data_IF_659554317815
#
_entry.id   IF_659554317815
#
_cell.length_a   1.000
_cell.length_b   1.000
_cell.length_c   1.000
_cell.angle_alpha   90.00
_cell.angle_beta   90.00
_cell.angle_gamma   90.00
#
_symmetry.space_group_name_H-M   'P 1'
#
loop_
_entity.id
_entity.type
_entity.pdbx_description
1 polymer ?
#
# COMPACT_ATOMS: atom_id res chain seq x y z
N UNK A 1 48.80 18.29 5.44
CA UNK A 1 48.69 17.23 4.34
C UNK A 1 48.21 15.83 5.35
N UNK A 2 48.01 15.18 6.30
CA UNK A 2 47.15 14.43 6.83
C UNK A 2 45.89 14.81 6.59
N UNK A 3 45.51 15.64 7.98
CA UNK A 3 43.72 16.47 7.12
C UNK A 3 43.50 16.53 5.97
N UNK A 4 44.44 16.92 4.88
CA UNK A 4 44.23 16.95 3.30
C UNK A 4 43.86 16.10 2.45
N UNK A 5 44.67 14.98 2.78
CA UNK A 5 44.78 13.52 2.08
C UNK A 5 43.31 12.96 3.22
N UNK A 6 43.31 13.35 3.91
CA UNK A 6 41.35 12.68 5.01
C UNK A 6 40.35 13.48 4.45
N UNK A 7 40.81 14.69 3.71
CA UNK A 7 39.48 15.27 3.03
C UNK A 7 39.30 14.68 1.67
N UNK A 8 40.71 14.70 0.62
CA UNK A 8 40.62 13.88 -0.47
C UNK A 8 40.26 12.26 -0.54
N UNK A 9 41.10 11.82 0.78
CA UNK A 9 40.46 10.17 0.80
C UNK A 9 41.67 9.69 0.48
N UNK A 10 42.23 8.61 0.90
CA UNK A 10 42.91 7.27 0.81
C UNK A 10 43.53 7.33 -0.96
N UNK A 11 44.49 7.00 -1.56
CA UNK A 11 45.00 6.23 -2.72
C UNK A 11 44.24 4.89 -2.88
N UNK A 12 43.35 4.52 -4.00
CA UNK A 12 43.23 3.10 -3.98
C UNK A 12 44.61 2.42 -4.14
N UNK A 13 44.72 0.84 -3.85
CA UNK A 13 45.52 -0.08 -3.96
C UNK A 13 45.58 -0.40 -5.56
N UNK A 14 46.53 -0.63 -6.11
CA UNK A 14 46.68 -1.42 -6.69
C UNK A 14 45.54 -3.13 -7.69
N UNK A 15 46.35 -3.54 -6.25
CA UNK A 15 45.94 -4.84 -6.26
C UNK A 15 44.23 -5.31 -6.66
N UNK A 16 43.59 -6.08 -7.23
CA UNK A 16 42.13 -6.44 -7.55
C UNK A 16 41.90 -6.61 -6.00
N UNK A 17 42.14 -7.39 -4.98
CA UNK A 17 41.17 -8.01 -3.84
C UNK A 17 41.11 -6.67 -3.37
N UNK A 18 42.02 -5.39 -3.21
CA UNK A 18 42.06 -3.84 -2.45
C UNK A 18 40.97 -3.32 -2.91
N UNK A 19 40.77 -3.68 -4.58
CA UNK A 19 39.86 -2.65 -4.98
C UNK A 19 38.48 -3.26 -5.00
N UNK A 20 38.33 -4.76 -4.85
CA UNK A 20 37.24 -4.80 -3.99
C UNK A 20 36.58 -4.85 -2.68
N UNK A 21 37.35 -4.82 -2.16
CA UNK A 21 37.60 -4.46 -0.64
C UNK A 21 37.08 -3.03 -0.17
N UNK A 22 37.55 -2.40 -1.22
CA UNK A 22 37.31 -0.55 -0.85
C UNK A 22 35.81 -0.39 -1.81
N UNK A 23 35.60 -1.70 -2.72
CA UNK A 23 33.76 -1.01 -3.36
C UNK A 23 33.72 -1.42 -2.17
N UNK A 24 33.63 -2.74 -1.41
CA UNK A 24 32.47 -3.87 -0.47
C UNK A 24 32.46 -2.52 1.14
N UNK A 25 33.58 -1.90 1.12
CA UNK A 25 33.28 -0.71 2.10
C UNK A 25 32.76 0.10 1.91
N UNK A 26 32.51 1.05 0.86
CA UNK A 26 31.84 2.12 0.54
C UNK A 26 29.85 1.67 0.41
N UNK A 27 29.98 0.78 -0.21
CA UNK A 27 28.93 -0.04 -0.43
C UNK A 27 28.16 -0.07 1.31
N UNK A 28 29.16 -0.80 2.36
CA UNK A 28 28.37 -0.62 3.77
C UNK A 28 28.16 0.64 4.21
N UNK A 29 28.96 1.75 3.73
CA UNK A 29 28.84 2.94 4.11
C UNK A 29 27.79 3.49 3.50
N UNK A 30 27.20 3.67 2.59
CA UNK A 30 26.17 3.32 1.68
C UNK A 30 24.59 2.59 3.08
N UNK A 31 24.91 1.75 2.98
CA UNK A 31 23.73 0.77 3.33
C UNK A 31 23.00 1.04 4.86
N UNK A 32 25.06 1.48 5.60
CA UNK A 32 24.26 1.91 6.77
C UNK A 32 23.36 3.49 7.08
N UNK A 33 23.95 4.21 6.18
CA UNK A 33 23.65 5.46 5.99
C UNK A 33 21.96 5.08 5.30
N UNK A 34 21.69 4.92 4.58
CA UNK A 34 20.24 4.45 3.90
C UNK A 34 19.49 3.62 4.87
N UNK A 35 20.00 2.92 5.69
CA UNK A 35 19.17 2.14 7.23
C UNK A 35 18.73 3.42 8.18
N UNK A 36 19.71 4.39 8.45
CA UNK A 36 19.34 5.50 9.67
C UNK A 36 18.29 6.36 8.80
N UNK A 37 18.34 6.54 7.22
CA UNK A 37 17.60 6.69 6.60
C UNK A 37 15.64 6.54 6.50
N UNK A 38 15.94 4.85 6.60
CA UNK A 38 14.73 4.45 6.63
C UNK A 38 13.83 4.38 7.85
N UNK A 39 14.55 4.01 8.72
CA UNK A 39 14.33 3.82 10.45
C UNK A 39 14.17 5.54 11.18
N UNK A 40 14.92 6.77 10.26
CA UNK A 40 15.13 7.78 10.61
C UNK A 40 13.32 8.16 10.61
N UNK A 41 13.06 9.57 11.14
CA UNK A 41 11.55 10.20 11.10
C UNK A 41 11.40 10.64 10.00
N UNK A 42 11.25 12.99 9.66
CA UNK A 42 11.10 13.16 8.63
C UNK A 42 11.42 12.48 7.31
N UNK A 43 12.25 12.16 6.57
CA UNK A 43 12.82 11.95 5.81
C UNK A 43 11.92 10.26 5.25
N UNK A 44 11.97 9.54 6.40
CA UNK A 44 11.94 7.96 5.91
C UNK A 44 10.68 7.27 6.76
N UNK A 45 10.63 7.24 7.48
CA UNK A 45 10.15 5.96 8.42
C UNK A 45 8.51 7.15 8.75
N UNK A 46 8.56 8.61 8.83
CA UNK A 46 7.41 9.38 9.42
C UNK A 46 6.05 9.30 7.81
N UNK A 47 7.18 9.74 6.77
CA UNK A 47 6.42 9.25 5.51
C UNK A 47 5.81 8.23 5.02
N UNK A 48 5.95 6.94 5.25
CA UNK A 48 6.04 5.53 4.83
C UNK A 48 4.31 5.93 6.06
N UNK A 49 4.78 5.94 6.98
CA UNK A 49 3.36 6.06 8.06
C UNK A 49 2.80 7.05 7.65
N UNK A 50 3.27 8.17 7.24
CA UNK A 50 2.15 9.19 6.18
C UNK A 50 0.74 8.76 4.64
N UNK A 51 1.40 7.64 4.26
CA UNK A 51 1.17 6.49 3.16
C UNK A 51 -0.25 6.29 4.23
N UNK A 52 -0.29 5.28 5.33
CA UNK A 52 -0.94 4.19 5.78
C UNK A 52 -1.48 5.01 6.70
N UNK A 53 -1.22 5.90 7.34
CA UNK A 53 -2.31 6.53 8.24
C UNK A 53 -2.86 7.88 8.14
N UNK A 54 -2.91 8.21 6.59
CA UNK A 54 -3.57 8.83 5.95
C UNK A 54 -3.83 8.96 4.58
N UNK A 55 -2.86 8.66 3.50
CA UNK A 55 -3.25 8.39 2.38
C UNK A 55 -4.36 6.99 1.79
N UNK A 56 -3.94 6.09 2.46
CA UNK A 56 -4.74 5.09 2.36
C UNK A 56 -6.04 5.12 2.92
N UNK A 57 -5.97 5.30 4.37
CA UNK A 57 -7.66 5.50 4.78
C UNK A 57 -8.42 6.87 3.61
N UNK A 58 -7.74 7.41 3.42
CA UNK A 58 -8.42 8.76 2.67
C UNK A 58 -8.97 8.43 1.30
N UNK A 59 -7.73 7.65 1.06
CA UNK A 59 -8.64 6.50 -0.45
C UNK A 59 -9.43 6.09 -0.47
N UNK A 60 -9.74 5.42 0.72
CA UNK A 60 -10.66 4.21 0.83
C UNK A 60 -11.94 4.76 1.84
N UNK A 61 -11.89 5.68 1.80
CA UNK A 61 -12.88 6.96 2.07
C UNK A 61 -13.73 7.60 0.75
N UNK A 62 -12.95 7.58 -0.33
CA UNK A 62 -13.29 8.13 -1.59
C UNK A 62 -14.11 7.23 -1.99
N UNK A 63 -13.96 6.06 -2.46
CA UNK A 63 -14.38 4.88 -3.16
C UNK A 63 -16.24 5.39 -3.45
N UNK A 64 -16.64 4.79 -4.31
CA UNK A 64 -18.19 5.18 -4.85
C UNK A 64 -19.14 4.56 -4.28
N UNK A 65 -19.13 3.87 -3.17
CA UNK A 65 -19.88 3.08 -2.34
C UNK A 65 -21.20 3.56 -2.42
N UNK A 66 -21.75 4.81 -2.22
CA UNK A 66 -22.66 5.31 -2.53
C UNK A 66 -23.33 5.48 -3.83
N UNK A 67 -22.40 5.40 -4.98
CA UNK A 67 -23.55 5.40 -5.97
C UNK A 67 -23.31 3.07 -6.56
N UNK A 68 -22.91 2.94 -5.88
CA UNK A 68 -22.35 1.34 -6.36
C UNK A 68 -23.82 0.53 -5.83
N UNK A 69 -23.61 1.33 -4.45
CA UNK A 69 -24.97 0.22 -3.02
C UNK A 69 -26.60 1.43 -3.44
N UNK A 70 -26.28 2.26 -4.61
CA UNK A 70 -27.77 2.85 -4.58
C UNK A 70 -28.84 2.22 -4.80
N UNK A 71 -29.84 2.38 -4.27
CA UNK A 71 -31.41 1.55 -4.55
C UNK A 71 -31.27 0.69 -5.67
N UNK A 72 -31.14 1.90 -6.74
CA UNK A 72 -31.55 1.35 -8.48
C UNK A 72 -30.62 0.32 -8.62
N UNK A 73 -29.35 0.48 -8.35
CA UNK A 73 -28.23 -0.16 -8.77
C UNK A 73 -28.83 -1.79 -8.12
N UNK A 74 -28.81 -1.64 -6.74
CA UNK A 74 -28.70 -2.84 -5.92
C UNK A 74 -30.11 -4.03 -6.37
N UNK A 75 -31.03 -3.04 -6.66
CA UNK A 75 -32.80 -3.55 -7.16
C UNK A 75 -32.23 -4.19 -8.58
N UNK A 76 -31.21 -3.95 -9.16
CA UNK A 76 -30.67 -4.49 -10.72
C UNK A 76 -30.10 -5.56 -10.50
N UNK A 77 -28.92 -5.28 -9.49
CA UNK A 77 -27.96 -6.39 -9.37
C UNK A 77 -28.41 -7.73 -8.84
N UNK A 78 -29.30 -7.27 -7.50
CA UNK A 78 -29.83 -8.66 -7.32
C UNK A 78 -31.08 -9.59 -8.31
N UNK A 79 -32.29 -8.21 -9.01
CA UNK A 79 -32.56 -9.05 -9.52
C UNK A 79 -32.59 -9.68 -10.55
N UNK A 80 -31.20 -9.16 -11.21
CA UNK A 80 -30.44 -9.68 -12.20
C UNK A 80 -29.31 -11.25 -11.91
N UNK A 81 -29.13 -11.20 -10.76
CA UNK A 81 -28.55 -12.31 -10.08
C UNK A 81 -29.18 -13.37 -9.73
N UNK A 82 -30.69 -13.08 -8.49
CA UNK A 82 -31.41 -14.25 -8.17
C UNK A 82 -32.70 -14.67 -9.16
N UNK A 83 -32.94 -13.78 -10.33
CA UNK A 83 -34.19 -14.11 -10.75
C UNK A 83 -35.13 -13.26 -10.46
N UNK A 84 -36.55 -13.51 -11.16
CA UNK A 84 -37.35 -12.89 -10.92
C UNK A 84 -38.34 -13.58 -10.09
N UNK A 85 -38.18 -14.74 -9.03
CA UNK A 85 -38.86 -15.42 -8.22
C UNK A 85 -38.52 -14.85 -6.65
N UNK A 86 -39.96 -14.57 -6.22
CA UNK A 86 -39.55 -14.11 -4.55
C UNK A 86 -38.88 -15.28 -4.08
N UNK A 87 -37.79 -15.49 -3.44
CA UNK A 87 -37.02 -15.73 -2.75
C UNK A 87 -37.80 -16.53 -1.08
N UNK A 88 -38.14 -17.61 -1.03
CA UNK A 88 -38.40 -18.30 0.37
C UNK A 88 -36.85 -18.18 1.04
N UNK A 89 -35.97 -18.36 0.75
CA UNK A 89 -34.42 -18.34 1.25
C UNK A 89 -33.80 -16.99 1.13
N UNK A 90 -32.96 -16.26 1.40
CA UNK A 90 -32.54 -15.16 1.38
C UNK A 90 -31.59 -14.73 0.03
N UNK A 91 -31.41 -13.68 -0.73
CA UNK A 91 -31.01 -13.49 -2.63
C UNK A 91 -29.30 -13.91 -2.16
N UNK A 92 -28.91 -15.21 -2.46
CA UNK A 92 -27.37 -15.49 -2.27
C UNK A 92 -26.40 -14.56 -3.04
N UNK A 93 -26.86 -14.83 -4.48
CA UNK A 93 -26.17 -14.24 -5.42
C UNK A 93 -26.30 -12.85 -5.82
N UNK A 94 -27.44 -12.14 -5.64
CA UNK A 94 -27.17 -10.78 -5.19
C UNK A 94 -26.14 -10.22 -4.56
N UNK A 95 -26.15 -10.94 -3.17
CA UNK A 95 -25.57 -10.45 -1.86
C UNK A 95 -23.75 -10.25 -2.92
N UNK A 96 -23.65 -12.03 -3.05
CA UNK A 96 -22.38 -11.91 -3.32
C UNK A 96 -21.69 -11.08 -4.48
N UNK A 97 -22.60 -10.84 -5.73
CA UNK A 97 -21.99 -10.00 -6.81
C UNK A 97 -21.68 -8.53 -6.28
N UNK A 98 -22.46 -8.21 -5.22
CA UNK A 98 -22.52 -6.51 -4.79
C UNK A 98 -21.50 -6.89 -3.56
N UNK A 99 -21.17 -7.78 -2.98
CA UNK A 99 -19.96 -7.73 -2.38
C UNK A 99 -18.70 -7.65 -3.20
N UNK A 100 -18.54 -8.82 -3.77
CA UNK A 100 -17.34 -9.24 -4.77
C UNK A 100 -16.71 -7.53 -5.90
N UNK A 101 -18.13 -7.24 -6.42
CA UNK A 101 -18.75 -5.89 -6.89
C UNK A 101 -17.33 -4.66 -6.31
N UNK A 102 -18.07 -4.56 -5.18
CA UNK A 102 -17.46 -3.40 -3.92
C UNK A 102 -15.80 -3.90 -3.50
N UNK A 103 -15.32 -5.14 -3.21
CA UNK A 103 -14.28 -5.26 -2.79
C UNK A 103 -13.37 -5.08 -4.00
N UNK A 104 -14.20 -5.21 -5.16
CA UNK A 104 -12.97 -4.91 -6.49
C UNK A 104 -12.15 -3.35 -6.27
N UNK A 105 -12.77 -2.73 -5.84
CA UNK A 105 -12.51 -1.00 -5.70
C UNK A 105 -11.66 -0.58 -4.84
N UNK A 106 -10.89 -1.82 -3.66
CA UNK A 106 -10.10 -1.92 -3.08
C UNK A 106 -8.93 -2.01 -3.78
N UNK A 107 -8.79 -2.99 -4.57
CA UNK A 107 -7.59 -2.90 -5.37
C UNK A 107 -6.67 -1.65 -5.71
N UNK A 108 -7.04 -0.47 -6.21
CA UNK A 108 -7.19 0.76 -6.42
C UNK A 108 -6.00 1.57 -5.10
N UNK A 109 -6.94 1.75 -4.59
CA UNK A 109 -5.79 2.25 -3.00
C UNK A 109 -4.87 1.35 -2.59
N UNK A 110 -4.84 -0.07 -2.75
CA UNK A 110 -3.64 -1.14 -1.91
C UNK A 110 -2.51 -1.34 -3.40
N UNK A 111 -2.81 -0.50 -4.49
CA UNK A 111 -1.76 -0.63 -5.29
C UNK A 111 -1.42 0.70 -5.51
N UNK A 112 -2.15 1.56 -4.87
CA UNK A 112 -1.24 3.46 -5.02
C UNK A 112 -0.60 3.22 -3.90
N UNK A 113 -0.94 2.32 -2.78
CA UNK A 113 -0.41 2.46 -1.28
C UNK A 113 0.82 1.76 -1.60
N UNK A 114 1.07 0.76 -2.54
CA UNK A 114 2.32 0.24 -2.69
C UNK A 114 3.39 1.04 -3.31
N UNK A 115 2.95 1.93 -4.26
CA UNK A 115 3.50 2.98 -5.61
C UNK A 115 4.10 3.85 -4.60
N UNK A 116 3.21 4.44 -3.55
CA UNK A 116 3.55 5.71 -2.57
C UNK A 116 4.79 5.17 -2.10
N UNK A 117 4.86 4.09 -1.65
CA UNK A 117 6.14 3.80 -0.50
C UNK A 117 7.15 3.30 -1.65
N UNK A 118 6.73 2.57 -2.57
CA UNK A 118 8.06 2.45 -3.22
C UNK A 118 8.74 3.90 -3.58
N UNK A 119 8.35 5.19 -4.23
CA UNK A 119 8.61 6.14 -4.64
C UNK A 119 9.40 6.80 -3.26
N UNK A 120 9.21 6.70 -2.22
CA UNK A 120 10.00 6.60 -0.59
C UNK A 120 11.43 6.30 -0.88
N UNK A 121 10.97 4.81 -1.00
CA UNK A 121 12.19 4.25 -1.50
C UNK A 121 13.30 4.45 -2.14
N UNK A 122 13.12 4.77 -2.77
CA UNK A 122 13.77 5.47 -4.19
C UNK A 122 14.44 6.60 -3.59
N UNK A 123 13.73 7.63 -3.22
CA UNK A 123 14.16 8.78 -2.74
C UNK A 123 14.99 9.24 -2.01
N UNK A 124 15.31 7.99 -0.89
CA UNK A 124 15.67 7.75 0.21
C UNK A 124 17.16 7.36 -0.21
N UNK A 125 16.71 6.14 -1.60
CA UNK A 125 18.36 5.75 -1.86
C UNK A 125 19.31 7.16 -2.54
N UNK A 126 18.24 7.71 -3.52
CA UNK A 126 19.11 9.00 -3.71
C UNK A 126 19.42 9.77 -2.77
N UNK A 127 19.01 10.04 -1.95
CA UNK A 127 19.63 11.06 -0.32
C UNK A 127 20.65 10.15 -0.07
N UNK A 128 20.54 8.70 0.33
CA UNK A 128 21.80 8.35 1.10
C UNK A 128 22.96 8.39 0.11
N UNK A 129 22.98 7.81 -1.22
CA UNK A 129 23.73 8.12 -2.14
C UNK A 129 24.37 9.51 -2.17
N UNK A 130 24.07 10.41 -2.51
CA UNK A 130 24.37 12.21 -1.54
C UNK A 130 25.28 11.96 -0.66
N UNK A 131 24.34 11.55 0.57
CA UNK A 131 25.54 11.94 2.00
C UNK A 131 26.50 10.99 2.25
N UNK A 132 26.45 9.61 1.29
CA UNK A 132 27.73 9.22 1.57
C UNK A 132 28.96 9.81 0.90
N UNK A 133 29.72 10.35 1.95
CA UNK A 133 31.02 11.38 1.09
C UNK A 133 31.94 10.40 0.58
N UNK A 134 32.31 9.47 1.20
CA UNK A 134 33.09 8.67 0.36
C UNK A 134 32.88 8.40 -0.95
N UNK A 135 31.63 7.73 -1.76
CA UNK A 135 31.05 7.53 -2.54
C UNK A 135 30.94 8.98 -3.63
N UNK A 136 31.06 9.97 -2.72
CA UNK A 136 31.29 10.96 -4.17
C UNK A 136 32.28 11.12 -5.04
N UNK A 137 33.41 10.36 -4.66
CA UNK A 137 34.47 10.41 -5.29
C UNK A 137 34.52 9.73 -7.02
N UNK A 138 33.18 8.58 -6.62
CA UNK A 138 33.41 7.55 -7.87
C UNK A 138 32.23 7.53 -8.18
N UNK A 139 32.07 8.23 -9.47
CA UNK A 139 30.61 8.63 -10.27
C UNK A 139 30.23 7.68 -10.87
N UNK A 140 30.66 6.35 -11.51
CA UNK A 140 30.52 5.09 -12.48
C UNK A 140 30.04 3.93 -11.08
N UNK A 141 30.98 4.29 -10.04
CA UNK A 141 30.80 3.52 -8.53
C UNK A 141 29.14 3.89 -8.31
N UNK A 142 29.12 5.05 -7.92
CA UNK A 142 27.08 5.84 -7.71
C UNK A 142 25.93 5.40 -8.69
N UNK A 143 26.37 5.16 -9.61
CA UNK A 143 25.48 5.59 -10.40
C UNK A 143 25.22 3.91 -10.43
N UNK A 144 26.21 2.75 -10.83
CA UNK A 144 25.90 1.42 -11.05
C UNK A 144 24.99 0.71 -9.67
N UNK A 145 25.43 1.87 -8.52
CA UNK A 145 24.69 1.09 -6.90
C UNK A 145 23.41 1.88 -7.38
N UNK A 146 23.05 3.04 -7.57
CA UNK A 146 21.68 3.59 -8.35
C UNK A 146 20.80 3.45 -8.67
N UNK A 147 21.61 2.19 -9.96
CA UNK A 147 20.88 1.35 -10.33
C UNK A 147 20.64 0.22 -10.40
N UNK A 148 21.81 -0.58 -9.49
CA UNK A 148 21.05 -1.99 -8.99
C UNK A 148 20.08 -2.05 -7.40
N UNK A 149 20.05 -0.69 -6.50
CA UNK A 149 19.28 -0.40 -5.71
C UNK A 149 17.96 -0.14 -6.38
N UNK A 150 17.94 0.55 -7.17
CA UNK A 150 16.47 1.08 -7.89
C UNK A 150 15.98 -0.86 -8.51
N UNK A 151 16.84 -1.18 -8.70
CA UNK A 151 15.90 -2.50 -9.66
C UNK A 151 15.53 -3.57 -8.33
N UNK A 152 16.56 -3.60 -7.81
CA UNK A 152 16.09 -4.43 -6.25
C UNK A 152 13.98 -3.58 -5.62
N UNK A 153 14.39 -2.47 -5.68
CA UNK A 153 13.14 -1.71 -4.98
C UNK A 153 12.19 -1.91 -6.61
N UNK A 154 12.48 -2.46 -7.41
CA UNK A 154 11.03 -2.46 -8.86
C UNK A 154 11.17 -4.24 -8.32
N UNK A 155 11.84 -4.98 -7.75
CA UNK A 155 10.89 -6.69 -7.64
C UNK A 155 10.32 -6.61 -6.33
N UNK A 156 11.31 -5.62 -5.17
CA UNK A 156 10.18 -5.96 -4.07
C UNK A 156 8.92 -5.06 -4.06
N UNK A 157 8.94 -3.99 -5.76
CA UNK A 157 6.96 -3.73 -5.48
C UNK A 157 6.60 -4.29 -5.83
N UNK A 158 7.21 -5.28 -7.40
CA UNK A 158 5.77 -5.78 -7.58
C UNK A 158 6.04 -7.48 -6.61
N UNK A 159 6.38 -7.83 -6.12
CA UNK A 159 6.11 -8.69 -5.14
C UNK A 159 4.86 -8.09 -4.48
N UNK A 160 5.20 -7.24 -3.61
CA UNK A 160 4.53 -6.09 -3.09
C UNK A 160 3.37 -6.26 -3.26
N UNK A 161 3.05 -5.71 -4.78
CA UNK A 161 1.77 -5.44 -5.15
C UNK A 161 0.59 -6.92 -5.33
N UNK A 162 1.79 -7.73 -5.72
CA UNK A 162 0.83 -9.00 -6.15
C UNK A 162 0.67 -9.34 -4.86
N UNK A 163 0.95 -9.18 -3.75
CA UNK A 163 0.77 -10.07 -2.42
C UNK A 163 -0.47 -8.93 -1.74
N UNK A 164 -0.74 -7.29 -1.92
CA UNK A 164 -1.88 -6.98 -1.84
C UNK A 164 -3.29 -7.30 -2.20
N UNK A 165 -2.93 -7.29 -3.77
CA UNK A 165 -4.22 -7.47 -4.60
C UNK A 165 -4.66 -8.83 -3.97
N UNK A 166 -3.63 -10.08 -3.67
CA UNK A 166 -4.04 -11.55 -3.29
C UNK A 166 -4.81 -10.99 -1.33
N UNK A 167 -4.27 -9.99 -1.20
CA UNK A 167 -5.26 -9.81 0.23
C UNK A 167 -6.48 -9.61 0.07
N UNK A 168 -6.41 -8.40 -0.67
CA UNK A 168 -8.26 -8.17 -1.63
C UNK A 168 -9.01 -9.42 -2.20
N UNK A 169 -8.38 -10.36 -3.00
CA UNK A 169 -9.09 -11.32 -4.03
C UNK A 169 -9.52 -11.86 -3.10
N UNK A 170 -8.87 -12.67 -1.50
CA UNK A 170 -9.08 -13.65 -0.89
C UNK A 170 -10.36 -13.09 0.31
N UNK A 171 -10.48 -11.69 0.33
CA UNK A 171 -11.64 -11.12 1.28
C UNK A 171 -12.92 -11.65 0.23
N UNK A 172 -12.52 -11.44 -1.30
CA UNK A 172 -13.75 -11.77 -2.08
C UNK A 172 -14.21 -13.00 -2.01
N UNK A 173 -13.25 -14.02 -1.99
CA UNK A 173 -13.18 -15.27 -2.21
C UNK A 173 -13.98 -16.34 -1.24
N UNK A 174 -13.92 -15.63 0.18
CA UNK A 174 -14.35 -16.13 0.84
C UNK A 174 -15.58 -15.31 2.04
N UNK A 175 -15.90 -15.47 2.47
CA UNK A 175 -16.93 -14.42 2.73
C UNK A 175 -17.07 -14.88 4.36
N UNK A 176 -17.24 -13.57 5.30
CA UNK A 176 -16.85 -14.10 6.76
C UNK A 176 -18.36 -14.20 7.06
N UNK A 177 -18.71 -15.43 7.17
CA UNK A 177 -20.56 -16.20 7.88
C UNK A 177 -20.72 -15.36 8.80
N UNK A 178 -19.81 -15.45 9.93
CA UNK A 178 -20.21 -14.99 11.30
C UNK A 178 -20.93 -13.51 11.50
N UNK A 179 -20.63 -12.26 10.34
CA UNK A 179 -20.24 -10.96 10.30
C UNK A 179 -22.22 -11.09 10.25
N UNK A 180 -22.33 -11.89 9.24
CA UNK A 180 -23.95 -11.87 8.43
C UNK A 180 -24.64 -12.95 9.43
N UNK A 181 -24.71 -13.56 10.67
CA UNK A 181 -24.99 -14.19 11.39
C UNK A 181 -25.25 -13.32 12.56
N UNK A 182 -24.46 -11.94 13.40
CA UNK A 182 -24.54 -11.13 13.72
C UNK A 182 -25.30 -9.81 13.80
N UNK A 183 -25.53 -9.86 12.19
CA UNK A 183 -26.85 -8.51 11.81
C UNK A 183 -27.80 -8.78 12.76
N UNK A 184 -28.66 -7.97 12.86
CA UNK A 184 -30.08 -7.80 13.85
C UNK A 184 -30.64 -8.52 12.42
N UNK A 185 -31.16 -9.73 12.83
CA UNK A 185 -32.67 -10.09 12.59
C UNK A 185 -33.51 -9.31 13.26
N UNK A 186 -33.78 -8.41 12.53
CA UNK A 186 -35.24 -7.74 12.46
C UNK A 186 -35.98 -8.75 11.31
N UNK A 187 -36.49 -9.82 12.05
CA UNK A 187 -37.39 -11.00 12.00
C UNK A 187 -38.02 -10.53 12.84
N UNK A 188 -39.36 -10.00 13.58
CA UNK A 188 -40.32 -9.71 14.61
C UNK A 188 -39.97 -8.50 15.25
N UNK A 189 -40.12 -7.04 14.56
CA UNK A 189 -40.92 -6.24 16.34
C UNK A 189 -41.87 -5.50 15.13
N UNK A 190 -42.96 -6.30 14.43
CA UNK A 190 -44.36 -5.65 13.95
C UNK A 190 -44.89 -5.22 15.14
N UNK A 191 -45.56 -3.91 15.60
CA UNK A 191 -46.13 -3.73 16.85
C UNK A 191 -47.37 -4.31 17.40
N UNK A 192 -47.32 -5.38 18.32
CA UNK A 192 -48.25 -5.72 19.20
C UNK A 192 -49.29 -5.19 19.16
N UNK A 193 -50.53 -5.87 18.38
CA UNK A 193 -51.68 -5.40 18.55
C UNK A 193 -52.05 -4.81 19.85
N UNK A 194 -52.52 -4.05 20.01
CA UNK A 194 -53.03 -2.88 21.41
C UNK A 194 -54.58 -4.07 21.37
N UNK A 195 -55.26 -4.50 22.49
CA UNK A 195 -56.19 -5.15 23.15
C UNK A 195 -57.42 -4.07 22.89
N UNK A 196 -57.89 -4.00 22.11
CA UNK A 196 -59.38 -3.15 21.56
C UNK A 196 -60.47 -2.86 22.53
N UNK A 197 -60.42 -2.45 23.21
CA UNK A 197 -61.81 -2.04 24.44
C UNK A 197 -62.82 -2.60 23.52
N UNK A 198 -64.00 -3.38 23.92
CA UNK A 198 -65.46 -3.66 23.81
C UNK A 198 -65.91 -2.35 24.21
N UNK A 199 -66.65 -2.08 22.98
CA UNK A 199 -68.36 -1.19 23.26
C UNK A 199 -68.83 -1.38 22.05
N UNK A 200 -69.90 -2.08 22.38
CA UNK A 200 -71.06 -1.89 21.23
C UNK A 200 -71.81 -0.83 21.71
N UNK A 201 -72.05 -0.13 20.74
CA UNK A 201 -73.54 0.59 20.03
C UNK A 201 -74.67 -0.15 19.27
N UNK A 202 -75.27 -0.43 19.14
CA UNK A 202 -76.12 -0.83 18.08
C UNK A 202 -77.47 0.10 17.64
N UNK A 203 -77.62 0.04 16.08
CA UNK A 203 -79.11 0.38 15.41
C UNK A 203 -78.97 0.03 14.03
N UNK A 204 -79.45 -0.51 13.21
CA UNK A 204 -80.45 -0.65 12.00
C UNK A 204 -81.25 0.12 11.35
N UNK A 205 -81.71 0.80 10.35
CA UNK A 205 -82.32 0.93 9.31
C UNK A 205 -82.07 0.81 8.32
N UNK A 206 -82.43 0.44 7.25
CA UNK A 206 -83.16 0.12 5.85
C UNK A 206 -83.12 2.03 5.33
N UNK A 207 -82.86 1.73 3.96
CA UNK A 207 -83.50 1.79 2.44
C UNK A 207 -82.49 2.08 1.57
N UNK A 208 -82.44 1.15 0.31
CA UNK A 208 -82.53 1.92 -1.19
C UNK A 208 -83.90 1.87 -1.50
N UNK A 209 -84.15 3.15 -3.12
CA UNK A 209 -83.36 2.84 -4.16
C UNK A 209 -83.97 4.79 -5.04
N UNK A 210 -83.35 5.24 -6.54
CA UNK A 210 -82.75 4.04 -7.37
C UNK A 210 -82.36 5.81 -8.25
N UNK A 211 -81.26 5.14 -9.15
CA UNK A 211 -81.22 6.09 -10.92
C UNK A 211 -81.30 7.33 -10.86
N UNK A 212 -80.22 8.30 -11.13
CA UNK A 212 -79.82 8.57 -12.91
C UNK A 212 -78.80 9.14 -12.31
N UNK A 213 -78.36 9.48 -14.25
CA UNK A 213 -77.31 9.92 -15.02
C UNK A 213 -76.42 11.33 -14.47
N UNK A 214 -74.83 10.52 -14.89
CA UNK A 214 -73.68 11.94 -15.58
C UNK A 214 -72.48 11.80 -15.16
N UNK A 215 -71.49 11.32 -15.96
CA UNK A 215 -70.45 11.25 -16.94
C UNK A 215 -68.92 11.48 -16.52
N UNK A 216 -67.62 11.23 -17.04
CA UNK A 216 -67.03 9.79 -17.50
C UNK A 216 -66.01 9.27 -17.22
N UNK A 217 -65.91 8.43 -17.31
CA UNK A 217 -64.37 7.60 -17.59
C UNK A 217 -63.46 8.39 -17.15
N UNK A 218 -62.58 7.67 -15.81
CA UNK A 218 -61.08 8.06 -15.15
C UNK A 218 -60.73 6.39 -15.43
N UNK A 219 -59.47 6.05 -15.56
CA UNK A 219 -58.65 5.37 -15.84
C UNK A 219 -58.88 4.34 -14.66
N UNK A 220 -58.99 3.07 -14.72
CA UNK A 220 -59.15 1.80 -14.12
C UNK A 220 -57.69 1.64 -13.16
N UNK A 221 -57.08 2.58 -12.51
CA UNK A 221 -56.12 2.10 -11.44
C UNK A 221 -56.44 0.96 -11.00
N UNK A 222 -55.94 0.03 -11.26
CA UNK A 222 -56.03 -1.57 -10.46
C UNK A 222 -55.68 -0.99 -8.96
N UNK A 223 -56.13 -0.97 -7.92
CA UNK A 223 -56.33 -0.91 -6.26
C UNK A 223 -56.14 -1.61 -6.06
N UNK A 224 -54.96 -2.76 -6.11
CA UNK A 224 -54.79 -3.99 -5.52
C UNK A 224 -53.32 -4.38 -5.30
N UNK A 225 -52.27 -3.50 -4.84
CA UNK A 225 -51.13 -4.76 -4.15
C UNK A 225 -50.57 -4.07 -2.54
N UNK A 226 -50.94 -4.00 -1.91
CA UNK A 226 -50.44 -3.16 -0.63
C UNK A 226 -49.57 -4.15 -0.06
N UNK A 227 -49.16 -5.18 -0.52
CA UNK A 227 -48.23 -5.80 -0.07
C UNK A 227 -46.38 -6.09 -1.20
N UNK A 228 -46.77 -5.56 -2.30
CA UNK A 228 -45.78 -5.59 -3.07
C UNK A 228 -44.34 -4.55 -3.05
N UNK A 229 -45.62 -3.50 -2.42
CA UNK A 229 -44.34 -1.80 -2.40
C UNK A 229 -44.05 -2.26 -1.25
N UNK A 230 -44.32 -3.01 0.40
CA UNK A 230 -43.72 -3.13 1.55
C UNK A 230 -43.10 -4.24 1.13
N UNK A 231 -42.30 -4.73 0.32
CA UNK A 231 -41.46 -6.09 0.34
C UNK A 231 -39.95 -5.58 -0.91
N UNK A 232 -40.52 -5.00 -1.56
CA UNK A 232 -39.60 -3.82 -2.73
C UNK A 232 -38.37 -3.33 -2.11
N UNK A 233 -38.86 -2.33 -2.15
CA UNK A 233 -37.97 -1.09 -2.09
C UNK A 233 -36.99 -1.41 -0.74
N UNK A 234 -37.86 -1.85 0.14
CA UNK A 234 -37.19 -1.55 1.93
C UNK A 234 -36.59 -2.92 1.80
N UNK A 235 -36.77 -4.17 1.15
CA UNK A 235 -35.32 -5.14 0.78
C UNK A 235 -34.70 -4.56 0.43
N UNK A 236 -34.08 -4.19 -0.64
CA UNK A 236 -33.25 -4.08 -1.56
C UNK A 236 -32.47 -2.81 -0.66
N UNK A 237 -33.07 -1.96 0.34
CA UNK A 237 -32.25 -0.88 0.90
C UNK A 237 -31.87 -2.06 1.92
N UNK A 238 -32.33 -2.57 3.17
CA UNK A 238 -31.28 -3.64 3.93
C UNK A 238 -30.82 -4.30 3.19
N UNK A 239 -30.55 -4.84 1.90
CA UNK A 239 -29.43 -5.37 1.24
C UNK A 239 -28.47 -4.74 1.17
N UNK A 240 -28.59 -3.50 0.69
CA UNK A 240 -27.78 -2.17 0.37
C UNK A 240 -26.95 -1.74 1.77
N UNK A 241 -27.74 -1.40 2.82
CA UNK A 241 -26.67 -1.46 4.21
C UNK A 241 -25.91 -2.48 4.74
N UNK A 242 -26.46 -4.30 4.64
CA UNK A 242 -25.94 -5.41 4.90
C UNK A 242 -24.35 -5.04 4.58
N UNK A 243 -24.71 -4.98 3.00
CA UNK A 243 -23.33 -5.10 2.24
C UNK A 243 -22.74 -4.08 2.41
N UNK A 244 -22.77 -3.07 2.97
CA UNK A 244 -22.63 -1.37 3.22
C UNK A 244 -21.49 -1.90 4.53
N UNK A 245 -22.23 -2.46 5.43
CA UNK A 245 -21.46 -2.98 6.52
C UNK A 245 -20.75 -3.65 6.98
N UNK A 246 -20.75 -4.52 5.70
CA UNK A 246 -19.86 -6.03 5.58
C UNK A 246 -18.60 -5.32 4.73
N UNK A 247 -18.38 -4.51 4.00
CA UNK A 247 -17.07 -3.85 3.32
C UNK A 247 -17.08 -3.07 4.25
N UNK A 248 -17.53 -2.03 5.00
CA UNK A 248 -16.84 -1.42 6.40
C UNK A 248 -15.85 -2.08 6.90
N UNK A 249 -16.50 -3.32 7.88
CA UNK A 249 -15.58 -4.31 8.38
C UNK A 249 -14.22 -4.80 7.45
N UNK A 250 -14.78 -5.24 6.10
CA UNK A 250 -13.37 -5.52 5.24
C UNK A 250 -12.45 -4.61 5.19
N UNK A 251 -13.15 -3.07 4.99
CA UNK A 251 -12.36 -1.94 4.85
C UNK A 251 -11.48 -1.50 5.85
N UNK A 252 -11.75 -2.16 7.26
CA UNK A 252 -11.29 -2.07 8.55
C UNK A 252 -10.09 -2.74 8.56
N UNK A 253 -10.00 -4.17 8.17
CA UNK A 253 -9.22 -5.58 7.91
C UNK A 253 -8.27 -5.11 7.20
N UNK A 254 -8.65 -4.21 5.83
CA UNK A 254 -7.77 -3.81 4.92
C UNK A 254 -6.77 -2.59 5.19
N UNK A 255 -6.93 -1.97 5.88
CA UNK A 255 -6.27 -0.70 6.80
C UNK A 255 -4.72 -1.31 7.61
N UNK A 256 -4.98 -2.70 7.93
CA UNK A 256 -4.25 -2.96 8.92
C UNK A 256 -3.88 -4.42 8.33
N UNK A 257 -3.88 -4.93 6.89
CA UNK A 257 -3.30 -6.23 6.28
C UNK A 257 -2.40 -5.78 5.42
N UNK A 258 -2.78 -4.73 4.39
CA UNK A 258 -2.05 -3.54 3.72
C UNK A 258 -0.64 -3.38 3.97
N UNK A 259 -0.89 -2.25 5.29
CA UNK A 259 0.25 -2.37 5.29
C UNK A 259 1.16 -3.16 6.04
N UNK A 260 0.61 -4.22 6.49
CA UNK A 260 1.84 -5.52 7.01
C UNK A 260 2.39 -6.06 6.24
N UNK A 261 1.54 -6.02 4.63
CA UNK A 261 2.44 -6.77 3.68
C UNK A 261 3.31 -5.73 3.10
N UNK A 262 2.86 -4.28 2.59
CA UNK A 262 3.64 -3.92 2.13
C UNK A 262 4.81 -3.25 2.79
N UNK A 263 5.22 -3.40 3.76
CA UNK A 263 6.14 -3.23 5.15
C UNK A 263 7.05 -4.49 4.99
N UNK A 264 6.12 -5.33 4.85
CA UNK A 264 7.19 -7.15 5.40
C UNK A 264 7.94 -7.02 3.71
N UNK A 265 6.96 -7.05 2.26
CA UNK A 265 7.34 -7.32 1.27
C UNK A 265 8.46 -5.69 0.85
N UNK A 266 8.31 -5.01 1.13
CA UNK A 266 9.41 -3.81 0.46
C UNK A 266 10.33 -2.96 1.57
N UNK A 267 9.51 -2.87 2.66
CA UNK A 267 10.47 -1.84 3.63
C UNK A 267 11.63 -2.81 4.01
N UNK A 268 10.99 -3.89 4.56
CA UNK A 268 12.30 -4.70 5.12
C UNK A 268 13.17 -5.25 4.22
N UNK A 269 12.63 -5.91 3.26
CA UNK A 269 13.05 -6.62 2.24
C UNK A 269 14.33 -5.45 1.96
N UNK A 270 13.97 -3.92 1.75
CA UNK A 270 14.71 -2.63 1.34
C UNK A 270 16.01 -2.71 2.74
N UNK A 271 15.37 -2.78 3.54
CA UNK A 271 16.47 -2.58 4.48
C UNK A 271 17.39 -3.89 4.66
N UNK A 272 17.20 -5.04 3.88
CA UNK A 272 18.00 -6.34 4.60
C UNK A 272 18.56 -6.76 3.55
N UNK A 273 18.17 -6.30 1.78
CA UNK A 273 18.29 -7.01 0.70
C UNK A 273 18.79 -6.24 -0.30
N UNK A 274 18.76 -4.87 -0.19
CA UNK A 274 18.98 -4.00 -1.34
C UNK A 274 20.06 -4.23 -1.90
N UNK A 275 20.95 -4.63 -1.63
CA UNK A 275 22.42 -4.67 -2.57
C UNK A 275 22.88 -5.89 -2.18
N UNK A 276 21.96 -7.29 -2.33
CA UNK A 276 22.14 -8.48 -2.24
C UNK A 276 22.38 -8.86 -3.91
N UNK A 277 21.76 -8.36 -4.66
CA UNK A 277 21.89 -8.76 -6.08
C UNK A 277 23.25 -7.87 -6.83
N UNK A 278 23.67 -6.69 -6.14
CA UNK A 278 24.67 -6.00 -6.51
C UNK A 278 25.65 -6.85 -6.23
N UNK A 279 25.66 -7.20 -4.60
CA UNK A 279 26.92 -7.98 -4.22
C UNK A 279 27.63 -9.22 -5.11
N UNK A 280 26.49 -9.79 -5.40
CA UNK A 280 26.46 -11.34 -6.74
C UNK A 280 26.86 -10.35 -7.85
N UNK A 281 26.46 -9.42 -8.27
CA UNK A 281 27.50 -9.14 -9.55
C UNK A 281 28.51 -8.34 -9.16
N UNK A 282 29.34 -7.55 -8.70
CA UNK A 282 30.68 -7.12 -7.89
C UNK A 282 31.29 -8.56 -7.88
N UNK A 283 30.98 -9.83 -6.77
CA UNK A 283 31.76 -11.20 -7.07
C UNK A 283 32.00 -11.58 -8.31
N UNK A 284 31.53 -11.08 -9.42
CA UNK A 284 31.10 -11.79 -10.74
C UNK A 284 32.83 -11.33 -11.41
N UNK A 285 33.15 -9.66 -11.41
CA UNK A 285 33.66 -8.97 -11.82
C UNK A 285 35.33 -8.59 -11.62
N UNK A 286 35.88 -8.59 -12.60
CA UNK A 286 37.28 -9.17 -12.66
C UNK A 286 38.46 -7.80 -12.80
N UNK A 287 39.53 -8.17 -12.04
CA UNK A 287 40.46 -6.53 -12.32
C UNK A 287 39.87 -5.53 -12.98
N UNK A 288 40.15 -4.87 -14.58
CA UNK A 288 39.92 -4.23 -15.29
C UNK A 288 38.49 -3.52 -14.78
N UNK A 289 37.21 -4.08 -14.92
CA UNK A 289 35.84 -3.95 -14.73
C UNK A 289 35.22 -3.47 -12.76
N UNK A 290 36.25 -3.57 -12.10
CA UNK A 290 36.41 -3.39 -10.76
C UNK A 290 37.10 -1.89 -10.61
N UNK A 291 38.35 -1.69 -11.56
CA UNK A 291 38.99 -0.01 -11.73
C UNK A 291 37.92 1.14 -12.38
N UNK A 292 37.35 0.66 -13.38
CA UNK A 292 36.18 1.31 -13.90
C UNK A 292 35.27 1.50 -12.93
N UNK A 293 34.59 0.62 -12.09
CA UNK A 293 33.97 1.63 -10.83
C UNK A 293 34.36 2.39 -9.91
N UNK A 294 35.74 2.52 -9.89
CA UNK A 294 36.61 3.35 -8.88
C UNK A 294 37.16 4.39 -10.17
N UNK A 295 36.44 5.01 -11.13
CA UNK A 295 36.85 5.77 -11.72
C UNK A 295 37.58 7.17 -10.82
N UNK A 296 38.21 7.77 -10.95
CA UNK A 296 38.26 9.42 -10.19
C UNK A 296 38.80 10.26 -10.96
N UNK A 297 38.40 11.74 -10.72
CA UNK A 297 39.13 12.65 -11.67
C UNK A 297 40.65 12.49 -11.66
N UNK A 298 41.33 12.48 -13.31
CA UNK A 298 42.56 12.34 -13.03
C UNK A 298 43.96 13.12 -12.28
N UNK A 299 42.64 14.71 -12.01
CA UNK A 299 43.73 15.90 -11.92
C UNK A 299 43.69 15.72 -9.81
N UNK A 300 42.53 14.96 -9.54
CA UNK A 300 42.32 14.73 -8.05
C UNK A 300 43.48 13.44 -7.71
N UNK A 301 43.12 12.68 -8.45
CA UNK A 301 44.23 11.36 -8.41
C UNK A 301 45.31 11.24 -8.52
N UNK A 302 45.94 12.54 -9.46
CA UNK A 302 47.71 12.93 -9.10
C UNK A 302 47.78 14.17 -8.18
N UNK A 303 46.85 14.83 -7.88
CA UNK A 303 47.01 15.86 -6.13
C UNK A 303 46.80 14.73 -5.16
N UNK A 304 46.55 13.57 -4.99
CA UNK A 304 46.73 12.63 -3.77
C UNK A 304 47.46 11.77 -3.97
N UNK A 305 48.24 11.38 -5.15
CA UNK A 305 49.01 10.65 -4.93
C UNK A 305 50.53 11.63 -4.81
N UNK A 306 50.94 12.84 -5.04
CA UNK A 306 51.88 13.82 -5.03
C UNK A 306 51.70 14.07 -3.23
N UNK A 307 50.42 13.86 -2.97
CA UNK A 307 50.74 14.41 -1.36
C UNK A 307 50.70 13.27 -0.81
N UNK A 308 50.23 12.25 -1.00
CA UNK A 308 50.39 10.85 -0.23
C UNK A 308 52.10 10.60 -0.30
N UNK A 309 52.79 10.53 -1.37
CA UNK A 309 53.99 10.37 -1.40
C UNK A 309 55.23 11.48 -0.80
N UNK A 310 54.49 12.71 -0.69
CA UNK A 310 55.24 14.01 0.10
C UNK A 310 54.87 13.62 2.03
N UNK A 311 53.79 12.91 2.10
CA UNK A 311 53.35 12.48 3.39
C UNK A 311 54.13 11.38 4.04
N UNK A 312 54.83 10.52 3.36
CA UNK A 312 55.18 9.38 3.57
C UNK A 312 56.22 9.80 3.45
N UNK A 313 57.32 10.51 2.73
CA UNK A 313 58.77 11.46 3.04
C UNK A 313 59.24 11.90 3.95
N UNK A 314 58.06 12.79 4.62
CA UNK A 314 57.89 13.58 6.15
C UNK A 314 57.69 12.30 7.19
N UNK A 315 57.41 11.32 6.88
CA UNK A 315 57.01 10.30 8.01
C UNK A 315 58.30 10.07 8.06
N UNK A 316 58.95 9.18 6.83
CA UNK A 316 60.53 8.69 7.41
C UNK A 316 61.94 9.31 7.42
N UNK A 317 61.19 10.95 7.12
CA UNK A 317 62.10 11.38 7.73
C UNK A 317 62.20 12.14 9.15
N UNK A 318 60.65 11.79 9.66
CA UNK A 318 60.41 12.17 11.55
C UNK A 318 61.31 10.95 11.73
N UNK A 319 60.92 9.67 11.60
CA UNK A 319 61.71 8.43 12.29
C UNK A 319 63.10 8.52 12.15
N UNK A 320 63.61 9.13 11.12
CA UNK A 320 65.41 9.18 11.11
C UNK A 320 65.73 9.91 12.10
N UNK A 321 64.80 11.28 12.52
CA UNK A 321 65.25 12.10 12.99
C UNK A 321 65.07 11.90 14.76
N UNK A 322 64.15 10.80 15.01
CA UNK A 322 63.45 10.35 16.22
C UNK A 322 64.38 8.95 16.69
N UNK A 323 64.84 8.50 15.38
CA UNK A 323 66.14 7.35 15.48
C UNK A 323 67.80 7.50 16.05
N UNK A 324 68.32 9.13 15.34
CA UNK A 324 68.96 9.20 15.19
C UNK A 324 69.24 10.41 16.69
N UNK A 325 68.32 10.92 17.27
CA UNK A 325 67.91 11.04 18.82
C UNK A 325 67.98 10.29 20.12
N UNK A 326 67.45 8.79 19.48
CA UNK A 326 67.85 8.05 20.67
C UNK A 326 69.33 7.38 20.71
N UNK A 327 69.35 7.32 19.74
CA UNK A 327 71.22 6.90 19.82
C UNK A 327 72.41 8.45 20.35
N UNK A 328 72.05 9.21 20.85
CA UNK A 328 72.57 9.84 21.41
C UNK A 328 72.54 10.00 23.15
#
# INVERSE_FOLDING_TARGET
MEAELDRLGRPIAIDEGAKLYTILELCRAFDKIFKEHLDGGRAGGDRIYGVFDNQLPAALRKLPFDRHLSLPNVKKIVSESDGYQPHLIAPEQGYRRLIEGSLSYFRGPAEASVDAVHFVLKELVRKSIGETKELRRFPSLQATLAAAATEALEKFRAESKKTVIRLVDMESSYLTVDFFRKLPLEFENGPAPSPATDRRAVSADRRNPPSDRGIPSAERGNPTDPLGDRYGDAHFRRIGSNVSSYIGMVSDTLKVTIPKAVVYCQVKEARNNLLHYFYTQIGRKEGKQLGDLLDEDPSLMSQRQELAKRLELYKKAKDEIESAVLVR
#
